data_IF_063885082924
#
_entry.id   IF_063885082924
#
_cell.length_a   1.000
_cell.length_b   1.000
_cell.length_c   1.000
_cell.angle_alpha   90.00
_cell.angle_beta   90.00
_cell.angle_gamma   90.00
#
_symmetry.space_group_name_H-M   'P 1'
#
loop_
_entity.id
_entity.type
_entity.pdbx_description
1 polymer ?
#
# COMPACT_ATOMS: atom_id res chain seq x y z
N UNK A 1 -17.84 -9.02 -19.51
CA UNK A 1 -18.66 -7.65 -19.05
C UNK A 1 -17.24 -6.59 -18.61
N UNK A 2 -18.06 -5.42 -19.00
CA UNK A 2 -16.96 -4.64 -18.97
C UNK A 2 -16.89 -4.05 -17.43
N UNK A 3 -15.59 -3.38 -17.58
CA UNK A 3 -14.94 -3.34 -15.96
C UNK A 3 -15.97 -2.04 -15.18
N UNK A 4 -16.53 -2.29 -14.06
CA UNK A 4 -17.14 -1.00 -13.11
C UNK A 4 -16.07 -0.13 -12.19
N UNK A 5 -16.45 0.97 -11.76
CA UNK A 5 -15.72 1.51 -10.41
C UNK A 5 -16.67 1.39 -9.18
N UNK A 6 -15.29 0.61 -8.55
CA UNK A 6 -15.87 0.55 -6.98
C UNK A 6 -15.17 1.61 -6.01
N UNK A 7 -16.50 1.57 -5.38
CA UNK A 7 -16.30 2.78 -4.17
C UNK A 7 -16.28 2.45 -2.58
N UNK A 8 -16.28 1.01 -2.37
CA UNK A 8 -17.09 0.06 -1.55
C UNK A 8 -15.89 -1.25 -0.65
N UNK A 9 -15.56 -1.29 -0.29
CA UNK A 9 -14.40 -2.63 -0.05
C UNK A 9 -12.94 -2.35 -0.97
N UNK A 10 -12.58 -3.42 -0.84
CA UNK A 10 -11.33 -3.62 -1.63
C UNK A 10 -11.00 -3.73 -3.60
N UNK A 11 -10.65 -3.37 -3.97
CA UNK A 11 -10.73 -3.62 -5.52
C UNK A 11 -10.04 -4.27 -6.12
N UNK A 12 -10.94 -5.31 -6.93
CA UNK A 12 -10.21 -6.73 -7.85
C UNK A 12 -10.16 -6.35 -9.17
N UNK A 13 -8.67 -6.83 -9.69
CA UNK A 13 -8.02 -5.54 -10.98
C UNK A 13 -9.09 -6.37 -12.16
N UNK A 14 -9.11 -7.58 -11.58
CA UNK A 14 -10.30 -8.19 -12.89
C UNK A 14 -11.52 -7.74 -13.74
N UNK A 15 -12.21 -7.17 -12.52
CA UNK A 15 -13.52 -6.59 -12.58
C UNK A 15 -13.77 -5.68 -12.01
N UNK A 16 -12.77 -4.28 -12.14
CA UNK A 16 -12.84 -3.00 -11.33
C UNK A 16 -12.20 -1.88 -12.31
N UNK A 17 -12.46 -1.53 -12.60
CA UNK A 17 -11.34 0.18 -13.31
C UNK A 17 -10.52 0.39 -12.49
N UNK A 18 -9.43 0.36 -12.11
CA UNK A 18 -8.28 0.41 -11.39
C UNK A 18 -6.89 1.13 -11.44
N UNK A 19 -6.18 2.15 -11.14
CA UNK A 19 -5.24 2.82 -11.82
C UNK A 19 -4.33 1.80 -10.73
N UNK A 20 -2.91 1.93 -11.13
CA UNK A 20 -2.00 1.63 -10.38
C UNK A 20 -1.65 2.17 -8.86
N UNK A 21 -1.54 1.99 -7.79
CA UNK A 21 -1.26 2.74 -6.77
C UNK A 21 -0.05 3.24 -6.62
N UNK A 22 1.02 2.96 -7.05
CA UNK A 22 2.50 2.91 -6.91
C UNK A 22 2.46 3.83 -8.15
N UNK A 23 1.96 4.10 -8.86
CA UNK A 23 1.76 4.92 -10.19
C UNK A 23 1.74 6.34 -9.76
N UNK A 24 1.13 6.48 -9.18
CA UNK A 24 1.37 7.92 -8.47
C UNK A 24 2.39 7.92 -7.92
N UNK A 25 3.39 8.02 -7.39
CA UNK A 25 4.37 7.62 -6.21
C UNK A 25 5.71 7.17 -7.09
N UNK A 26 5.95 8.40 -8.22
CA UNK A 26 7.04 8.13 -9.15
C UNK A 26 7.99 7.99 -8.55
N UNK A 27 8.72 9.00 -7.35
CA UNK A 27 10.11 9.03 -6.63
C UNK A 27 10.15 7.46 -6.29
N UNK A 28 9.56 7.07 -5.29
CA UNK A 28 9.55 5.57 -4.22
C UNK A 28 10.50 5.22 -4.79
N UNK A 29 10.70 4.48 -6.23
CA UNK A 29 11.80 3.57 -6.52
C UNK A 29 13.14 4.02 -6.31
N UNK A 30 13.55 5.25 -6.44
CA UNK A 30 14.33 6.16 -6.29
C UNK A 30 15.34 6.39 -4.94
N UNK A 31 14.15 6.20 -3.61
CA UNK A 31 14.04 6.25 -2.33
C UNK A 31 14.72 4.70 -2.10
N UNK A 32 13.59 3.94 -2.63
CA UNK A 32 14.10 2.43 -2.10
C UNK A 32 15.35 1.97 -2.70
N UNK A 33 15.81 2.33 -3.71
CA UNK A 33 17.14 2.03 -4.16
C UNK A 33 18.45 2.68 -3.64
N UNK A 34 18.29 3.69 -3.07
CA UNK A 34 18.73 4.24 -2.53
C UNK A 34 18.96 4.19 -1.18
N UNK A 35 18.30 3.49 -0.19
CA UNK A 35 18.37 2.74 1.14
C UNK A 35 17.38 4.15 1.90
N UNK A 36 16.80 4.56 1.53
CA UNK A 36 15.98 5.41 1.96
C UNK A 36 14.96 5.63 2.72
N UNK A 37 14.69 5.70 4.19
CA UNK A 37 13.34 6.35 5.29
C UNK A 37 12.56 6.90 4.42
N UNK A 38 11.39 7.24 4.33
CA UNK A 38 10.66 7.68 3.56
C UNK A 38 8.72 7.53 4.19
N UNK A 39 8.34 8.71 4.21
CA UNK A 39 6.82 9.02 4.82
C UNK A 39 5.86 9.17 3.80
N UNK A 40 4.91 8.55 3.51
CA UNK A 40 3.20 8.81 2.42
C UNK A 40 2.48 9.33 3.37
N UNK A 41 2.68 10.72 3.06
CA UNK A 41 1.97 11.95 3.73
C UNK A 41 0.83 11.92 2.68
N UNK A 42 -0.94 11.63 3.17
CA UNK A 42 -1.77 11.73 2.52
C UNK A 42 -3.56 12.06 3.49
N UNK A 43 -4.28 12.42 2.86
CA UNK A 43 -5.65 12.26 4.06
C UNK A 43 -6.03 11.06 4.30
N UNK A 44 -7.00 11.24 5.52
CA UNK A 44 -7.55 10.11 5.95
C UNK A 44 -8.35 9.31 4.55
N UNK A 45 -8.31 7.94 4.59
CA UNK A 45 -9.05 7.45 3.69
C UNK A 45 -8.95 6.96 2.39
N UNK A 46 -7.78 7.99 2.14
CA UNK A 46 -6.99 8.22 0.37
C UNK A 46 -6.49 7.25 -0.06
N UNK A 47 -6.25 5.84 0.36
CA UNK A 47 -5.79 4.53 -0.11
C UNK A 47 -4.42 4.69 0.48
N UNK A 48 -3.47 5.16 1.40
CA UNK A 48 -2.09 5.01 1.86
C UNK A 48 -1.92 3.15 2.28
N UNK A 49 -3.06 2.76 2.86
CA UNK A 49 -2.79 1.53 3.13
C UNK A 49 -2.46 0.25 2.34
N UNK A 50 -3.64 0.75 1.71
CA UNK A 50 -3.85 0.07 -0.01
C UNK A 50 -2.51 0.45 -1.13
N UNK A 51 -2.40 1.36 -0.89
CA UNK A 51 -0.40 1.68 -1.88
C UNK A 51 0.59 0.74 -1.39
N UNK A 52 0.27 1.16 0.19
CA UNK A 52 1.89 0.32 0.26
C UNK A 52 1.77 -1.16 0.61
N UNK A 53 0.38 -1.84 0.60
CA UNK A 53 0.23 -3.38 -0.12
C UNK A 53 0.52 -3.59 -1.12
N UNK A 54 0.26 -2.68 -2.67
CA UNK A 54 0.48 -3.09 -3.65
C UNK A 54 2.24 -2.46 -4.03
N UNK A 55 2.95 -2.34 -3.09
CA UNK A 55 4.38 -1.64 -3.20
C UNK A 55 5.07 -2.95 -2.99
N UNK A 56 4.66 -3.70 -1.68
CA UNK A 56 5.40 -4.54 -1.12
C UNK A 56 5.27 -5.68 -2.18
N UNK A 57 3.48 -6.40 -2.57
CA UNK A 57 3.54 -7.16 -3.56
C UNK A 57 4.67 -6.99 -5.08
N UNK A 58 4.32 -5.53 -5.14
CA UNK A 58 5.77 -5.01 -6.65
C UNK A 58 6.48 -5.81 -6.50
N UNK A 59 7.40 -5.19 -5.36
CA UNK A 59 8.70 -5.29 -4.54
C UNK A 59 9.13 -6.92 -4.38
N UNK A 60 8.10 -7.53 -4.30
CA UNK A 60 7.97 -9.34 -3.97
C UNK A 60 8.48 -9.84 -5.49
N UNK A 61 7.53 -8.99 -5.90
CA UNK A 61 6.79 -9.91 -7.30
C UNK A 61 8.20 -9.67 -8.11
N UNK A 62 9.21 -8.58 -8.03
CA UNK A 62 10.25 -8.19 -8.75
C UNK A 62 11.25 -9.27 -8.70
N UNK A 63 11.38 -10.23 -8.04
CA UNK A 63 12.20 -11.11 -7.33
C UNK A 63 13.96 -10.27 -6.47
N UNK A 64 13.32 -9.19 -6.79
CA UNK A 64 14.66 -8.57 -5.92
C UNK A 64 14.75 -7.68 -4.54
N UNK A 65 13.41 -8.07 -3.97
CA UNK A 65 12.92 -7.61 -2.62
C UNK A 65 12.21 -8.24 -1.99
N UNK A 66 12.60 -8.81 -0.54
CA UNK A 66 11.59 -9.59 -0.09
C UNK A 66 10.72 -8.22 1.43
N UNK A 67 9.22 -7.71 0.64
CA UNK A 67 9.37 -7.01 1.23
C UNK A 67 7.82 -7.66 2.12
N UNK A 68 8.01 -6.46 3.44
CA UNK A 68 7.08 -6.94 5.01
C UNK A 68 6.65 -5.98 5.22
N UNK A 69 4.87 -5.71 5.16
CA UNK A 69 4.36 -4.83 6.28
C UNK A 69 3.62 -5.10 7.29
N UNK A 70 4.36 -4.16 8.05
CA UNK A 70 3.69 -4.28 9.58
C UNK A 70 2.37 -3.32 9.78
N UNK A 71 1.51 -3.81 10.49
CA UNK A 71 1.03 -2.73 10.99
C UNK A 71 0.94 -2.60 12.47
N UNK A 72 1.34 -1.88 12.92
CA UNK A 72 2.03 -0.85 14.17
C UNK A 72 0.85 -0.27 15.20
N UNK A 73 -0.06 -1.05 15.96
CA UNK A 73 -0.83 -0.09 16.51
C UNK A 73 -0.13 0.41 18.16
N UNK A 74 -0.67 1.01 18.84
CA UNK A 74 -0.43 1.42 20.29
C UNK A 74 -0.95 0.57 20.93
N UNK A 75 -0.27 -0.30 21.60
CA UNK A 75 -1.22 -1.16 22.62
C UNK A 75 -1.36 -0.57 23.77
N UNK A 76 -3.04 -1.19 24.34
CA UNK A 76 -3.81 -1.04 25.23
C UNK A 76 -2.87 -1.67 26.78
N UNK A 77 -2.81 -0.83 27.85
CA UNK A 77 -2.59 -1.63 29.10
C UNK A 77 -3.63 -2.74 29.60
N UNK A 78 -3.09 -3.94 30.00
CA UNK A 78 -3.90 -4.82 29.99
C UNK A 78 -4.65 -4.17 31.21
N UNK A 79 -5.99 -4.23 31.47
CA UNK A 79 -6.49 -3.30 32.49
C UNK A 79 -6.52 -4.81 33.94
N UNK A 80 -5.76 -4.42 35.30
CA UNK A 80 -6.09 -4.60 36.26
C UNK A 80 -7.40 -4.22 36.84
N UNK A 81 -8.00 -4.99 37.18
CA UNK A 81 -9.36 -4.84 37.49
C UNK A 81 -9.68 -4.72 39.04
#
# INVERSE_FOLDING_TARGET
MPRQFNTAGPCKANIHYMLSPTGRLPQLKTLIYGENYFIIYAPRQVGKTTAMIALARELTDSGEYTAVMLSVEVGSVFPMG
#
